data_IF_490457319149
#
_entry.id   IF_490457319149
#
_cell.length_a   1.000
_cell.length_b   1.000
_cell.length_c   1.000
_cell.angle_alpha   90.00
_cell.angle_beta   90.00
_cell.angle_gamma   90.00
#
_symmetry.space_group_name_H-M   'P 1'
#
loop_
_entity.id
_entity.type
_entity.pdbx_description
1 polymer ?
#
# COMPACT_ATOMS: atom_id res chain seq x y z
N UNK A 1 -14.77 21.05 10.53
CA UNK A 1 -14.57 20.33 10.54
C UNK A 1 -14.40 19.83 10.55
N UNK A 2 -14.36 19.88 11.06
CA UNK A 2 -14.25 19.03 11.55
C UNK A 2 -13.85 18.60 11.67
N UNK A 3 -14.15 18.13 11.98
CA UNK A 3 -14.10 17.66 12.58
C UNK A 3 -13.73 17.36 12.61
N UNK A 4 -13.73 17.34 12.80
CA UNK A 4 -13.61 16.76 13.47
C UNK A 4 -12.99 16.58 13.98
N UNK A 5 -12.97 16.96 14.07
CA UNK A 5 -13.02 17.08 14.15
C UNK A 5 -12.31 16.34 15.77
N UNK A 6 -12.08 16.12 15.32
CA UNK A 6 -11.83 16.01 15.80
C UNK A 6 -11.04 15.27 16.17
N UNK A 7 -11.31 15.96 15.61
CA UNK A 7 -10.23 15.02 16.40
C UNK A 7 -9.92 14.95 16.98
N UNK A 8 -9.69 14.85 17.09
CA UNK A 8 -9.17 14.66 17.84
C UNK A 8 -7.98 15.08 17.85
N UNK A 9 -8.62 15.05 18.02
CA UNK A 9 -8.03 14.82 19.01
C UNK A 9 -6.78 15.40 19.50
N UNK A 10 -7.44 15.30 19.45
CA UNK A 10 -6.40 15.19 20.28
C UNK A 10 -5.45 14.89 19.41
N UNK A 11 -5.48 14.70 18.69
CA UNK A 11 -4.23 14.78 17.70
C UNK A 11 -3.19 15.48 18.18
N UNK A 12 -2.13 15.14 18.54
CA UNK A 12 -1.01 16.31 18.39
C UNK A 12 -0.97 16.62 17.51
N UNK A 13 -0.73 18.58 16.75
CA UNK A 13 -0.61 18.82 15.80
C UNK A 13 0.63 18.01 15.03
N UNK A 14 2.37 17.63 15.87
CA UNK A 14 3.26 17.08 15.56
C UNK A 14 3.09 15.77 14.41
N UNK A 15 2.07 14.94 15.79
CA UNK A 15 1.65 13.90 15.26
C UNK A 15 1.23 13.75 14.03
N UNK A 16 -0.01 14.38 14.53
CA UNK A 16 -0.97 14.65 12.48
C UNK A 16 -0.02 15.19 11.19
N UNK A 17 0.69 15.90 11.83
CA UNK A 17 2.31 16.19 10.71
C UNK A 17 3.07 15.45 9.67
N UNK A 18 2.96 14.36 10.76
CA UNK A 18 3.91 13.22 10.52
C UNK A 18 3.06 11.93 9.77
N UNK A 19 1.82 12.11 10.42
CA UNK A 19 1.37 11.09 9.98
C UNK A 19 0.57 11.69 7.88
N UNK A 20 0.18 12.76 7.75
CA UNK A 20 0.45 13.51 6.39
C UNK A 20 1.79 13.21 5.93
N UNK A 21 2.79 13.20 6.49
CA UNK A 21 3.78 13.15 5.55
C UNK A 21 4.17 11.89 5.03
N UNK A 22 3.93 10.95 6.37
CA UNK A 22 4.13 9.29 5.78
C UNK A 22 3.36 9.17 4.70
N UNK A 23 1.59 9.28 4.73
CA UNK A 23 0.29 8.83 3.42
C UNK A 23 1.51 9.74 2.46
N UNK A 24 1.49 10.68 2.32
CA UNK A 24 1.81 11.84 1.09
C UNK A 24 2.94 11.02 0.30
N UNK A 25 4.13 10.23 0.72
CA UNK A 25 4.92 9.55 0.74
C UNK A 25 5.21 8.60 0.28
N UNK A 26 3.81 7.62 0.81
CA UNK A 26 3.20 6.35 0.07
C UNK A 26 1.96 6.59 -1.25
N UNK A 27 1.09 7.69 -1.36
CA UNK A 27 0.63 8.04 -2.38
C UNK A 27 1.36 9.00 -3.33
N UNK A 28 1.93 9.99 -3.19
CA UNK A 28 2.39 10.90 -4.30
C UNK A 28 3.69 10.27 -4.74
N UNK A 29 4.45 10.43 -3.70
CA UNK A 29 5.72 9.67 -3.79
C UNK A 29 6.07 8.13 -4.44
N UNK A 30 5.11 7.27 -3.91
CA UNK A 30 4.81 6.16 -3.88
C UNK A 30 6.44 5.32 -3.61
N UNK A 31 6.66 5.95 -2.45
CA UNK A 31 7.85 5.51 -1.68
C UNK A 31 7.82 3.27 -1.89
N UNK A 32 6.60 2.92 -2.06
CA UNK A 32 6.96 1.53 -1.88
C UNK A 32 7.25 0.85 -2.82
N UNK A 33 7.48 1.64 -3.82
CA UNK A 33 7.92 1.04 -5.48
C UNK A 33 9.35 0.53 -5.20
N UNK A 34 9.93 0.81 -3.92
CA UNK A 34 11.29 0.39 -4.06
C UNK A 34 11.32 -0.96 -3.17
N UNK A 35 11.74 -2.08 -3.93
CA UNK A 35 12.30 -3.20 -3.66
C UNK A 35 13.14 -2.84 -2.69
N UNK A 36 12.66 -3.78 -1.58
CA UNK A 36 13.90 -3.64 0.22
C UNK A 36 13.69 -2.48 0.61
N UNK A 37 12.54 -2.08 0.44
CA UNK A 37 12.26 -0.98 1.10
C UNK A 37 12.05 -1.06 2.77
N UNK A 38 13.37 -0.49 3.96
CA UNK A 38 12.60 -0.80 5.18
C UNK A 38 12.14 0.07 5.94
N UNK A 39 12.08 -0.15 7.30
CA UNK A 39 11.34 0.49 8.43
C UNK A 39 12.49 2.23 8.67
N UNK A 40 13.58 1.65 8.44
CA UNK A 40 15.13 1.86 9.00
C UNK A 40 14.51 3.26 7.57
N UNK A 41 14.86 3.02 6.36
CA UNK A 41 15.07 3.57 5.15
C UNK A 41 13.89 4.85 4.99
N UNK A 42 12.57 4.20 5.68
CA UNK A 42 11.77 5.30 5.33
C UNK A 42 11.66 6.44 6.59
N UNK A 43 11.87 5.66 7.66
CA UNK A 43 12.12 6.49 8.67
C UNK A 43 13.21 7.91 8.30
N UNK A 44 14.07 7.73 7.87
CA UNK A 44 15.09 8.11 7.42
C UNK A 44 14.96 9.58 6.44
N UNK A 45 14.07 8.63 5.17
CA UNK A 45 13.21 9.67 4.31
C UNK A 45 12.68 10.65 5.12
N UNK A 46 11.50 10.19 5.86
CA UNK A 46 10.82 11.04 6.52
C UNK A 46 11.21 11.75 7.97
N UNK A 47 12.69 11.64 8.18
CA UNK A 47 13.40 12.68 8.88
C UNK A 47 12.86 11.77 10.47
N UNK A 48 11.94 10.83 10.47
CA UNK A 48 11.74 10.56 11.70
C UNK A 48 12.11 9.41 12.49
N UNK A 49 12.23 8.93 13.69
CA UNK A 49 12.71 7.93 14.35
C UNK A 49 11.62 6.73 14.34
N UNK A 50 12.81 5.78 13.98
CA UNK A 50 12.00 4.22 13.58
C UNK A 50 10.90 4.17 14.58
N UNK A 51 10.73 4.36 15.85
CA UNK A 51 9.83 4.16 17.13
C UNK A 51 8.52 4.77 16.50
N UNK A 52 8.86 5.89 16.52
CA UNK A 52 7.73 6.75 15.79
C UNK A 52 7.31 6.51 14.88
N UNK A 53 7.74 6.22 14.10
CA UNK A 53 7.04 5.60 12.59
C UNK A 53 6.30 3.85 12.79
N UNK A 54 6.84 3.45 13.87
CA UNK A 54 6.56 1.94 13.69
C UNK A 54 4.91 2.47 15.03
N UNK A 55 4.72 3.35 15.53
CA UNK A 55 3.45 3.71 16.07
C UNK A 55 2.64 4.24 15.21
N UNK A 56 3.01 5.09 14.23
CA UNK A 56 1.75 6.00 13.22
C UNK A 56 1.80 4.45 12.45
N UNK A 57 2.27 3.33 11.91
CA UNK A 57 1.86 2.77 11.52
C UNK A 57 1.14 1.76 12.07
N UNK A 58 1.29 1.07 13.34
CA UNK A 58 0.57 0.24 14.27
C UNK A 58 -0.44 0.75 14.75
N UNK A 59 -0.59 2.04 15.51
CA UNK A 59 -1.24 2.73 16.21
C UNK A 59 -2.40 3.48 15.61
N UNK A 60 -1.71 4.67 14.62
CA UNK A 60 -2.47 5.28 14.04
C UNK A 60 -3.45 4.92 13.02
N UNK A 61 -2.72 4.10 12.16
CA UNK A 61 -3.14 3.14 10.63
C UNK A 61 -3.91 2.14 10.77
N UNK A 62 -3.28 0.94 12.62
CA UNK A 62 -4.03 -0.19 12.14
C UNK A 62 -3.38 -1.32 11.88
N UNK A 63 -2.22 -0.95 11.46
CA UNK A 63 -1.30 -2.23 10.38
C UNK A 63 -0.80 -2.82 11.63
N UNK A 64 -0.82 -4.13 11.15
CA UNK A 64 -0.22 -5.43 12.21
C UNK A 64 1.46 -5.10 12.22
N UNK A 65 2.00 -4.80 11.12
CA UNK A 65 3.72 -4.57 10.55
C UNK A 65 3.63 -4.16 9.83
N UNK A 66 5.15 -3.58 9.32
CA UNK A 66 5.09 -3.02 8.26
C UNK A 66 5.00 -3.29 7.06
N UNK A 67 5.55 -4.68 6.68
CA UNK A 67 4.95 -5.69 5.50
C UNK A 67 4.45 -5.44 4.96
N UNK A 68 3.20 -5.59 6.52
CA UNK A 68 1.49 -5.23 5.95
C UNK A 68 1.34 -4.07 5.33
N UNK A 69 1.70 -3.61 5.86
CA UNK A 69 1.83 -1.08 5.66
C UNK A 69 2.18 -1.67 4.12
N UNK A 70 3.58 -2.10 3.68
CA UNK A 70 4.08 -1.88 2.44
C UNK A 70 2.70 -2.93 1.06
N UNK A 71 2.62 -3.98 2.20
CA UNK A 71 1.95 -4.78 0.90
C UNK A 71 0.09 -4.56 0.62
N UNK A 72 -0.10 -3.71 1.48
CA UNK A 72 -1.41 -2.63 1.10
C UNK A 72 -1.19 -1.95 0.65
N UNK A 73 -0.25 -0.99 0.26
CA UNK A 73 -0.19 0.38 -1.10
C UNK A 73 0.09 -1.03 -2.21
N UNK A 74 1.23 -1.88 -2.07
CA UNK A 74 1.61 -2.53 -3.56
C UNK A 74 0.64 -3.19 -4.17
N UNK A 75 -0.16 -3.88 -3.60
CA UNK A 75 -0.91 -5.10 -3.93
C UNK A 75 -2.29 -4.03 -4.40
N UNK A 76 -2.77 -2.74 -3.70
CA UNK A 76 -3.89 -2.02 -4.12
C UNK A 76 -3.18 -1.52 -5.56
N UNK A 77 -2.39 -1.13 -5.77
CA UNK A 77 -1.68 -0.36 -6.85
C UNK A 77 -1.73 -1.71 -8.15
N UNK A 78 -1.39 -2.47 -7.56
CA UNK A 78 -0.89 -4.18 -8.93
C UNK A 78 -2.51 -4.17 -8.98
N UNK A 79 -3.64 -4.53 -8.16
CA UNK A 79 -5.05 -4.73 -8.42
C UNK A 79 -5.48 -3.67 -9.20
N UNK A 80 -5.27 -2.77 -9.57
CA UNK A 80 -6.08 -1.65 -9.82
C UNK A 80 -5.50 -1.93 -11.39
N UNK A 81 -3.94 -1.97 -11.79
CA UNK A 81 -3.05 -2.12 -12.75
C UNK A 81 -3.37 -3.41 -13.53
N UNK A 82 -3.76 -4.70 -12.73
CA UNK A 82 -4.45 -5.63 -13.39
C UNK A 82 -5.68 -5.68 -14.35
N UNK A 83 -6.22 -4.69 -13.64
CA UNK A 83 -7.65 -4.44 -14.41
C UNK A 83 -7.59 -3.56 -15.37
N UNK A 84 -6.97 -2.56 -15.29
CA UNK A 84 -6.33 -1.64 -16.14
C UNK A 84 -5.72 -1.89 -17.71
N UNK A 85 -4.58 -2.29 -17.53
CA UNK A 85 -3.53 -2.53 -17.86
C UNK A 85 -3.48 -3.97 -18.85
N UNK A 86 -2.82 -4.34 -19.89
CA UNK A 86 -2.52 -5.32 -20.34
C UNK A 86 -1.28 -5.89 -20.02
N UNK A 87 -0.66 -5.63 -19.23
CA UNK A 87 1.03 -5.69 -19.18
C UNK A 87 1.16 -6.77 -18.45
N UNK A 88 2.43 -7.42 -18.88
CA UNK A 88 2.66 -9.02 -18.17
C UNK A 88 2.56 -8.81 -16.65
N UNK A 89 2.28 -9.81 -15.89
CA UNK A 89 1.90 -9.65 -14.29
C UNK A 89 3.30 -9.32 -13.77
N UNK A 90 3.92 -9.96 -14.11
CA UNK A 90 5.86 -9.95 -13.91
C UNK A 90 6.02 -8.54 -13.58
N UNK A 91 5.88 -7.84 -14.84
CA UNK A 91 5.78 -6.41 -15.12
C UNK A 91 5.55 -5.70 -13.80
N UNK A 92 3.62 -5.76 -13.49
CA UNK A 92 3.31 -5.12 -12.56
C UNK A 92 3.82 -5.19 -11.51
N UNK A 93 4.02 -6.33 -10.83
CA UNK A 93 4.70 -6.74 -9.73
C UNK A 93 5.99 -6.21 -9.62
N UNK A 94 7.41 -6.56 -10.34
CA UNK A 94 8.20 -4.87 -10.60
C UNK A 94 7.92 -3.76 -9.95
N UNK A 95 6.89 -3.24 -10.96
CA UNK A 95 6.54 -1.96 -10.91
C UNK A 95 6.02 -1.36 -9.43
N UNK A 96 5.33 -2.75 -8.98
CA UNK A 96 4.88 -2.41 -7.58
C UNK A 96 5.76 -2.41 -6.26
N UNK A 97 6.60 -2.75 -6.30
CA UNK A 97 8.00 -2.79 -5.48
C UNK A 97 8.37 -4.52 -5.01
N UNK A 98 8.03 -5.53 -5.71
CA UNK A 98 8.53 -6.56 -5.28
C UNK A 98 9.53 -6.83 -5.99
N UNK A 99 10.47 -7.65 -5.31
CA UNK A 99 12.02 -8.19 -6.24
C UNK A 99 11.21 -9.20 -7.03
N UNK A 100 10.41 -10.05 -7.14
CA UNK A 100 10.46 -11.00 -8.06
C UNK A 100 8.79 -10.91 -8.08
N UNK A 101 8.55 -12.43 -8.93
CA UNK A 101 7.40 -13.00 -9.23
C UNK A 101 6.71 -14.02 -7.42
N UNK A 102 7.54 -14.41 -7.14
CA UNK A 102 7.16 -15.44 -6.08
C UNK A 102 6.27 -14.90 -4.61
N UNK A 103 7.01 -13.62 -4.09
CA UNK A 103 6.58 -13.21 -3.27
C UNK A 103 5.31 -12.55 -3.60
N UNK A 104 5.09 -11.64 -4.68
CA UNK A 104 4.16 -11.04 -5.27
C UNK A 104 2.76 -12.34 -4.95
N UNK A 105 3.19 -13.11 -5.84
CA UNK A 105 1.78 -14.10 -6.09
C UNK A 105 1.39 -14.82 -4.53
N UNK A 106 2.35 -14.91 -3.35
CA UNK A 106 1.81 -15.22 -2.40
C UNK A 106 0.95 -14.42 -1.75
N UNK A 107 1.41 -13.00 -1.47
CA UNK A 107 1.10 -12.11 -1.00
C UNK A 107 -0.71 -11.52 -1.52
N UNK A 108 -0.51 -11.01 -2.61
CA UNK A 108 -1.58 -11.37 -3.74
C UNK A 108 -2.65 -12.34 -3.57
N UNK A 109 -2.43 -13.51 -3.49
CA UNK A 109 -3.35 -14.49 -2.95
C UNK A 109 -3.86 -14.60 -1.72
N UNK A 110 -2.88 -14.13 -0.65
CA UNK A 110 -3.62 -14.30 0.52
C UNK A 110 -4.32 -12.96 0.93
N UNK A 111 -4.34 -11.48 -0.02
CA UNK A 111 -5.07 -10.67 0.60
C UNK A 111 -6.31 -11.15 -0.40
N UNK A 112 -6.45 -11.45 -1.78
CA UNK A 112 -7.66 -11.68 -2.63
C UNK A 112 -8.16 -12.66 -2.23
N UNK A 113 -7.19 -13.80 -2.34
CA UNK A 113 -8.10 -15.34 -2.09
C UNK A 113 -8.23 -15.81 -3.62
N UNK A 114 -7.12 -15.06 -4.07
CA UNK A 114 -7.13 -15.64 -6.20
C UNK A 114 -5.79 -15.30 -6.44
N UNK A 115 -5.49 -16.07 -7.16
CA UNK A 115 -4.31 -15.55 -8.14
C UNK A 115 -4.12 -14.35 -8.86
N UNK A 116 -3.32 -13.65 -9.27
CA UNK A 116 -3.07 -12.54 -9.83
C UNK A 116 -3.64 -12.35 -11.11
N UNK A 117 -3.29 -14.04 -12.00
CA UNK A 117 -4.39 -14.07 -13.32
C UNK A 117 -5.70 -14.66 -13.06
N UNK A 118 -5.98 -14.99 -12.25
CA UNK A 118 -7.40 -15.49 -11.76
C UNK A 118 -8.01 -13.81 -11.69
N UNK A 119 -7.66 -12.49 -11.13
CA UNK A 119 -8.19 -11.73 -10.79
C UNK A 119 -8.06 -11.12 -11.71
N UNK A 120 -7.23 -11.15 -12.48
CA UNK A 120 -7.30 -10.43 -13.93
C UNK A 120 -8.21 -10.23 -14.68
N UNK A 121 -8.73 -11.68 -14.90
CA UNK A 121 -9.66 -12.51 -15.50
C UNK A 121 -11.19 -12.35 -15.26
N UNK A 122 -11.35 -12.97 -13.90
CA UNK A 122 -12.43 -12.54 -13.32
C UNK A 122 -12.98 -10.80 -13.34
N UNK A 123 -12.17 -9.94 -13.36
CA UNK A 123 -12.53 -8.58 -13.29
C UNK A 123 -13.04 -8.14 -15.06
N UNK A 124 -12.25 -9.19 -15.56
CA UNK A 124 -12.78 -8.21 -17.18
C UNK A 124 -13.98 -9.26 -17.26
N UNK A 125 -14.38 -10.24 -16.62
CA UNK A 125 -15.49 -11.15 -17.00
C UNK A 125 -16.78 -10.07 -16.50
N UNK A 126 -16.28 -9.43 -15.34
CA UNK A 126 -17.29 -8.69 -13.72
C UNK A 126 -17.52 -7.42 -15.19
N UNK A 127 -16.79 -7.39 -15.98
CA UNK A 127 -16.97 -5.71 -16.31
C UNK A 127 -17.89 -6.00 -17.70
N UNK A 128 -17.89 -7.29 -18.45
CA UNK A 128 -18.45 -7.32 -19.39
C UNK A 128 -20.01 -7.87 -18.98
N UNK A 129 -20.43 -8.05 -17.48
CA UNK A 129 -21.16 -8.60 -16.75
C UNK A 129 -22.24 -7.17 -16.74
N UNK A 130 -21.42 -6.59 -16.31
CA UNK A 130 -22.07 -5.21 -15.87
C UNK A 130 -22.27 -3.85 -16.56
N UNK A 131 -21.96 -4.18 -18.23
CA UNK A 131 -22.53 -3.73 -19.16
C UNK A 131 -23.66 -4.10 -19.89
N UNK A 132 -24.38 -4.90 -19.86
CA UNK A 132 -25.70 -5.99 -19.96
C UNK A 132 -26.59 -4.95 -19.20
#
# INVERSE_FOLDING_TARGET
MVAPAGATPLTEPKASAQLTRLQRAMTEDKLYHQDGLTLAALAQTLSLGEAALRTLINHELGYRNFNDFLHHYRLTEAAARLRAESLPILTIALDCGYGSIGPFNRAFKQRFGMTPTEYRVGGRLLSRQSTI
#
